data_IF_460075613816
#
_entry.id   IF_460075613816
#
_cell.length_a   1.000
_cell.length_b   1.000
_cell.length_c   1.000
_cell.angle_alpha   90.00
_cell.angle_beta   90.00
_cell.angle_gamma   90.00
#
_symmetry.space_group_name_H-M   'P 1'
#
loop_
_entity.id
_entity.type
_entity.pdbx_description
1 polymer ?
#
# COMPACT_ATOMS: atom_id res chain seq x y z
N UNK A 1 0.58 -7.15 11.19
CA UNK A 1 -0.93 -6.65 10.74
C UNK A 1 -1.63 -7.38 11.55
N UNK A 2 -1.78 -8.14 12.52
CA UNK A 2 -2.77 -8.29 13.99
C UNK A 2 -3.77 -7.27 14.48
N UNK A 3 -2.59 -6.53 14.45
CA UNK A 3 -3.46 -5.04 15.53
C UNK A 3 -3.63 -4.15 14.32
N UNK A 4 -3.20 -4.26 12.97
CA UNK A 4 -3.70 -3.47 12.05
C UNK A 4 -5.04 -3.83 12.37
N UNK A 5 -5.57 -5.20 11.55
CA UNK A 5 -6.64 -5.20 11.53
C UNK A 5 -7.82 -4.70 13.11
N UNK A 6 -7.42 -5.08 13.82
CA UNK A 6 -7.85 -5.03 15.32
C UNK A 6 -8.26 -3.49 15.36
N UNK A 7 -7.04 -2.82 15.12
CA UNK A 7 -7.01 -0.76 15.31
C UNK A 7 -8.63 -0.66 14.12
N UNK A 8 -9.06 -1.02 13.21
CA UNK A 8 -9.94 -0.74 12.38
C UNK A 8 -11.07 -1.86 12.06
N UNK A 9 -11.27 -2.41 13.35
CA UNK A 9 -12.35 -4.07 13.44
C UNK A 9 -12.33 -4.38 11.58
N UNK A 10 -11.50 -5.10 11.37
CA UNK A 10 -11.16 -6.38 10.28
C UNK A 10 -11.15 -7.34 10.98
N UNK A 11 -12.15 -8.20 10.69
CA UNK A 11 -12.21 -9.72 11.07
C UNK A 11 -10.81 -10.77 10.46
N UNK A 12 -9.67 -9.97 10.50
CA UNK A 12 -8.65 -10.66 9.97
C UNK A 12 -7.64 -10.98 10.91
N UNK A 13 -6.98 -11.90 10.99
CA UNK A 13 -5.78 -12.27 11.49
C UNK A 13 -4.36 -11.63 10.68
N UNK A 14 -3.50 -11.85 11.56
CA UNK A 14 -1.88 -11.15 11.01
C UNK A 14 -1.10 -12.23 9.86
N UNK A 15 -0.95 -11.83 8.74
CA UNK A 15 -0.21 -12.87 8.04
C UNK A 15 0.59 -11.71 7.22
N UNK A 16 1.97 -12.10 6.77
CA UNK A 16 3.04 -11.67 5.78
C UNK A 16 3.71 -13.01 5.28
N UNK A 17 3.92 -12.24 3.78
CA UNK A 17 4.61 -12.94 2.77
C UNK A 17 5.65 -11.93 2.20
N UNK A 18 6.71 -12.78 2.37
CA UNK A 18 7.88 -12.06 1.38
C UNK A 18 8.90 -13.04 0.53
N UNK A 19 9.36 -12.66 -0.77
CA UNK A 19 10.25 -12.91 -1.86
C UNK A 19 11.78 -12.19 -1.88
N UNK A 20 12.93 -13.19 -1.60
CA UNK A 20 13.89 -12.59 -1.32
C UNK A 20 14.76 -11.98 -2.83
N UNK A 21 14.24 -11.13 -3.63
CA UNK A 21 14.25 -10.66 -4.71
C UNK A 21 14.61 -9.36 -4.75
N UNK A 22 15.45 -8.55 -6.02
CA UNK A 22 15.25 -7.27 -6.78
C UNK A 22 14.54 -7.73 -7.71
N UNK A 23 13.23 -6.82 -7.62
CA UNK A 23 11.93 -7.15 -9.18
C UNK A 23 12.76 -6.50 -10.34
N UNK A 24 13.19 -5.58 -10.13
CA UNK A 24 14.12 -4.76 -10.84
C UNK A 24 15.22 -5.34 -11.90
N UNK A 25 15.54 -6.54 -11.99
CA UNK A 25 16.43 -7.38 -12.32
C UNK A 25 16.08 -8.48 -13.00
N UNK A 26 14.58 -8.56 -12.91
CA UNK A 26 14.11 -9.80 -13.50
C UNK A 26 13.03 -9.36 -14.62
N UNK A 27 12.59 -10.11 -15.35
CA UNK A 27 11.85 -9.96 -17.06
C UNK A 27 10.46 -9.82 -16.68
N UNK A 28 9.82 -9.63 -16.78
CA UNK A 28 8.19 -9.86 -16.52
C UNK A 28 7.75 -11.29 -16.42
N UNK A 29 8.26 -11.94 -16.98
CA UNK A 29 8.31 -13.47 -17.56
C UNK A 29 8.32 -14.41 -16.33
N UNK A 30 10.21 -13.91 -16.17
CA UNK A 30 10.84 -14.02 -14.57
C UNK A 30 9.95 -14.24 -13.43
N UNK A 31 9.32 -12.66 -13.27
CA UNK A 31 8.37 -12.85 -12.10
C UNK A 31 7.05 -12.91 -12.05
N UNK A 32 6.81 -13.77 -12.97
CA UNK A 32 5.66 -14.37 -13.52
C UNK A 32 5.60 -15.77 -13.13
N UNK A 33 6.69 -16.42 -13.72
CA UNK A 33 6.81 -17.72 -13.23
C UNK A 33 7.14 -17.79 -11.13
N UNK A 34 7.97 -17.00 -10.66
CA UNK A 34 8.64 -16.73 -9.37
C UNK A 34 7.07 -16.90 -8.76
N UNK A 35 6.25 -16.18 -9.02
CA UNK A 35 4.91 -15.50 -8.40
C UNK A 35 3.49 -17.15 -8.59
N UNK A 36 3.90 -17.57 -9.70
CA UNK A 36 2.94 -18.41 -9.87
C UNK A 36 3.71 -19.86 -9.09
N UNK A 37 4.49 -19.55 -9.01
CA UNK A 37 5.62 -20.89 -8.35
C UNK A 37 5.73 -20.93 -6.88
N UNK A 38 6.00 -19.37 -6.30
CA UNK A 38 5.61 -18.97 -5.29
C UNK A 38 3.91 -19.51 -4.34
N UNK A 39 3.44 -19.21 -5.22
CA UNK A 39 1.70 -19.03 -5.29
C UNK A 39 1.77 -20.65 -5.23
N UNK A 40 1.73 -21.47 -5.83
CA UNK A 40 1.50 -22.66 -5.87
C UNK A 40 2.22 -23.61 -4.31
N UNK A 41 3.18 -23.40 -3.45
CA UNK A 41 3.85 -23.40 -3.00
C UNK A 41 3.38 -23.36 -1.76
N UNK A 42 2.33 -22.20 -1.21
CA UNK A 42 1.71 -21.80 -0.35
C UNK A 42 0.40 -22.43 -0.40
N UNK A 43 -0.27 -22.56 -1.35
CA UNK A 43 -1.56 -23.33 -1.63
C UNK A 43 -1.18 -24.77 -1.01
N UNK A 44 -0.06 -25.63 -1.56
CA UNK A 44 0.40 -26.90 -0.84
C UNK A 44 0.32 -26.97 0.46
N UNK A 45 0.99 -25.97 0.78
CA UNK A 45 1.16 -26.02 2.29
C UNK A 45 0.21 -25.15 3.44
N UNK A 46 -1.04 -24.56 2.69
CA UNK A 46 -2.30 -24.23 3.42
C UNK A 46 -2.04 -22.90 3.57
N UNK A 47 -1.44 -22.10 3.27
CA UNK A 47 -0.56 -20.59 3.74
C UNK A 47 -1.17 -19.76 2.19
N UNK A 48 -2.23 -19.84 1.81
CA UNK A 48 -2.93 -19.48 0.42
C UNK A 48 -4.32 -20.00 -0.26
N UNK A 49 -5.59 -19.26 0.69
CA UNK A 49 -6.96 -20.13 0.22
C UNK A 49 -7.49 -18.99 0.79
N UNK A 50 -8.65 -18.84 0.14
CA UNK A 50 -10.36 -17.67 0.98
C UNK A 50 -10.53 -17.85 2.17
N UNK A 51 -10.36 -19.25 2.72
CA UNK A 51 -10.37 -19.06 4.31
C UNK A 51 -9.68 -20.02 4.88
N UNK A 52 -7.94 -19.35 4.39
CA UNK A 52 -7.00 -19.90 5.70
C UNK A 52 -5.84 -18.24 5.68
N UNK A 53 -5.66 -17.95 4.52
CA UNK A 53 -5.10 -16.75 4.40
C UNK A 53 -5.09 -16.55 3.03
N UNK A 54 -4.63 -14.95 2.99
CA UNK A 54 -5.78 -14.03 1.57
C UNK A 54 -4.42 -13.30 1.66
N UNK A 55 -3.79 -12.99 0.49
CA UNK A 55 -2.42 -12.04 0.22
C UNK A 55 -3.00 -10.72 -0.10
N UNK A 56 -1.96 -9.83 -0.60
CA UNK A 56 -2.58 -8.55 -1.02
C UNK A 56 -0.87 -8.10 -1.44
N UNK A 57 -1.42 -6.96 -2.25
CA UNK A 57 -0.05 -6.49 -2.38
C UNK A 57 0.65 -5.21 -1.41
N UNK A 58 1.59 -5.35 -1.66
CA UNK A 58 3.03 -4.68 -0.72
C UNK A 58 4.38 -3.98 -1.78
N UNK A 59 5.40 -4.14 -1.25
CA UNK A 59 6.73 -3.09 -1.70
C UNK A 59 7.15 -4.51 -2.62
N UNK A 60 7.25 -3.67 -4.22
CA UNK A 60 7.29 -4.59 -5.33
C UNK A 60 6.49 -5.50 -5.59
N UNK A 61 5.17 -5.46 -5.79
CA UNK A 61 4.27 -6.18 -5.77
C UNK A 61 3.04 -5.46 -6.30
N UNK A 62 1.96 -5.53 -7.32
CA UNK A 62 0.72 -5.10 -7.20
C UNK A 62 -0.35 -5.39 -8.23
N UNK A 63 -1.19 -5.09 -8.30
CA UNK A 63 -2.27 -5.60 -9.31
C UNK A 63 -2.49 -7.06 -10.42
N UNK A 64 -1.08 -6.62 -11.23
CA UNK A 64 -0.55 -7.68 -11.69
C UNK A 64 -0.33 -9.34 -10.95
N UNK A 65 0.58 -9.10 -9.89
CA UNK A 65 1.21 -10.13 -9.23
C UNK A 65 -0.10 -10.37 -8.50
N UNK A 66 -0.74 -9.63 -7.87
CA UNK A 66 -2.49 -10.61 -7.30
C UNK A 66 -3.26 -11.38 -8.27
N UNK A 67 -3.28 -10.70 -9.85
CA UNK A 67 -3.75 -11.64 -10.71
C UNK A 67 -2.99 -12.94 -11.05
N UNK A 68 -1.94 -13.27 -11.12
CA UNK A 68 -0.95 -14.13 -11.31
C UNK A 68 -1.49 -15.62 -10.14
N UNK A 69 -1.73 -14.68 -8.63
CA UNK A 69 -1.78 -15.64 -7.84
C UNK A 69 -3.48 -16.19 -7.42
N UNK A 70 -4.01 -15.35 -7.97
CA UNK A 70 -5.55 -15.64 -8.34
C UNK A 70 -6.00 -16.60 -8.86
N UNK A 71 -5.23 -16.69 -10.18
CA UNK A 71 -4.90 -17.14 -11.94
C UNK A 71 -4.81 -18.84 -11.66
N UNK A 72 -3.40 -18.70 -10.68
CA UNK A 72 -2.74 -20.03 -10.52
C UNK A 72 -3.85 -20.15 -9.66
N UNK A 73 -4.39 -20.07 -8.34
CA UNK A 73 -5.33 -20.90 -7.38
C UNK A 73 -6.35 -21.69 -7.99
N UNK A 74 -7.21 -20.55 -8.25
CA UNK A 74 -8.51 -21.17 -9.27
C UNK A 74 -8.31 -22.31 -10.43
N UNK A 75 -7.36 -21.91 -11.17
CA UNK A 75 -6.83 -23.42 -12.15
C UNK A 75 -5.89 -24.69 -11.87
N UNK A 76 -5.51 -24.72 -10.29
CA UNK A 76 -4.97 -25.84 -9.41
C UNK A 76 -5.93 -26.39 -8.12
N UNK A 77 -5.53 -26.02 -7.32
CA UNK A 77 -6.41 -26.60 -5.76
C UNK A 77 -7.80 -25.71 -5.81
N UNK A 78 -8.29 -24.88 -6.01
CA UNK A 78 -9.45 -23.94 -6.13
C UNK A 78 -10.33 -24.20 -6.99
N UNK A 79 -10.19 -25.23 -8.06
CA UNK A 79 -10.63 -25.43 -9.08
C UNK A 79 -12.57 -25.52 -8.67
N UNK A 80 -12.90 -25.66 -7.98
CA UNK A 80 -14.14 -26.53 -7.49
C UNK A 80 -14.41 -25.57 -6.55
N UNK A 81 -13.74 -24.82 -5.92
CA UNK A 81 -13.96 -24.12 -4.74
C UNK A 81 -14.87 -22.34 -5.52
N UNK A 82 -15.91 -22.43 -5.08
CA UNK A 82 -16.79 -21.86 -5.45
C UNK A 82 -16.25 -19.80 -4.94
N UNK A 83 -15.66 -19.73 -4.42
CA UNK A 83 -15.01 -18.97 -3.38
C UNK A 83 -13.56 -18.29 -3.97
N UNK A 84 -13.00 -19.43 -4.65
CA UNK A 84 -11.59 -19.53 -5.37
C UNK A 84 -11.23 -18.06 -5.37
N UNK A 85 -11.71 -16.73 -6.42
CA UNK A 85 -11.66 -15.55 -6.71
C UNK A 85 -11.02 -14.94 -5.06
N UNK A 86 -11.82 -15.28 -4.46
CA UNK A 86 -11.69 -14.90 -3.20
C UNK A 86 -9.95 -14.77 -2.21
N UNK A 87 -9.42 -15.90 -2.92
CA UNK A 87 -8.12 -16.26 -2.73
C UNK A 87 -7.12 -15.35 -1.84
N UNK A 88 -6.97 -14.01 -2.77
CA UNK A 88 -6.14 -12.61 -3.07
C UNK A 88 -6.95 -11.60 -3.28
N UNK A 89 -6.64 -10.17 -2.67
CA UNK A 89 -7.17 -9.08 -2.69
C UNK A 89 -6.04 -8.25 -3.34
N UNK A 90 -6.33 -6.71 -3.98
CA UNK A 90 -5.75 -5.79 -5.05
C UNK A 90 -5.74 -6.85 -5.84
N UNK A 91 -6.62 -7.99 -6.30
CA UNK A 91 -6.87 -7.79 -7.98
C UNK A 91 -6.81 -6.82 -8.76
N UNK A 92 -6.99 -6.73 -10.19
CA UNK A 92 -7.13 -6.01 -11.30
C UNK A 92 -8.95 -5.59 -11.56
N UNK A 93 -9.59 -4.76 -11.64
CA UNK A 93 -10.98 -4.86 -11.48
C UNK A 93 -12.00 -5.84 -12.21
N UNK A 94 -11.30 -5.82 -13.37
CA UNK A 94 -11.64 -7.07 -14.27
C UNK A 94 -11.70 -8.28 -13.89
N UNK A 95 -10.77 -8.41 -12.70
CA UNK A 95 -10.55 -10.22 -12.04
C UNK A 95 -11.22 -10.15 -10.73
N UNK A 96 -12.11 -9.32 -10.91
CA UNK A 96 -12.98 -8.97 -9.53
C UNK A 96 -11.93 -8.50 -8.01
N UNK A 97 -11.29 -7.07 -8.71
CA UNK A 97 -10.98 -6.23 -7.67
C UNK A 97 -11.96 -5.39 -7.79
N UNK A 98 -12.16 -4.81 -6.41
CA UNK A 98 -12.84 -3.41 -5.98
C UNK A 98 -12.37 -2.00 -6.33
N UNK A 99 -13.65 -1.22 -6.81
CA UNK A 99 -12.96 -0.12 -7.21
C UNK A 99 -12.05 0.74 -5.85
N UNK A 100 -10.99 1.27 -6.32
CA UNK A 100 -10.15 2.25 -5.40
C UNK A 100 -9.59 1.59 -4.66
N UNK A 101 -8.91 0.48 -4.33
CA UNK A 101 -8.21 -0.58 -3.72
C UNK A 101 -6.69 -0.34 -4.02
N UNK A 102 -6.41 0.53 -5.06
CA UNK A 102 -4.91 0.61 -5.46
C UNK A 102 -4.49 2.17 -4.49
N UNK A 103 -5.60 2.71 -4.75
CA UNK A 103 -5.76 4.37 -3.40
C UNK A 103 -5.93 4.35 -2.36
N UNK A 104 -6.31 3.22 -1.64
CA UNK A 104 -7.08 3.03 -0.68
C UNK A 104 -6.20 3.37 0.66
N UNK A 105 -5.20 2.73 0.51
CA UNK A 105 -3.75 3.07 1.55
C UNK A 105 -3.34 4.61 1.74
N UNK A 106 -3.25 5.33 0.35
CA UNK A 106 -2.63 6.69 0.51
C UNK A 106 -4.17 7.54 0.98
N UNK A 107 -5.40 7.21 0.55
CA UNK A 107 -6.45 7.65 1.12
C UNK A 107 -6.68 7.32 2.32
N UNK A 108 -6.53 6.38 3.11
CA UNK A 108 -6.81 5.97 4.68
C UNK A 108 -6.04 7.23 5.26
N UNK A 109 -4.44 7.40 4.72
CA UNK A 109 -3.42 8.28 5.47
C UNK A 109 -3.94 9.40 5.52
N UNK A 110 -4.22 9.80 4.39
CA UNK A 110 -5.39 11.50 4.24
C UNK A 110 -6.26 11.74 5.32
N UNK A 111 -7.67 10.67 5.15
CA UNK A 111 -8.73 10.71 6.26
C UNK A 111 -7.98 10.45 7.79
N UNK A 112 -6.99 9.80 8.25
CA UNK A 112 -6.40 9.70 9.28
C UNK A 112 -6.17 10.96 9.93
N UNK A 113 -5.39 11.52 9.03
CA UNK A 113 -4.41 12.44 8.98
C UNK A 113 -5.57 14.11 9.49
N UNK A 114 -6.29 13.83 8.33
CA UNK A 114 -7.47 14.63 8.75
C UNK A 114 -8.21 14.40 9.90
N UNK A 115 -8.51 13.73 10.45
CA UNK A 115 -9.37 13.68 11.83
C UNK A 115 -8.47 13.99 12.67
N UNK A 116 -7.50 13.89 12.45
CA UNK A 116 -6.33 14.55 13.88
C UNK A 116 -5.86 16.02 13.77
N UNK A 117 -6.20 16.46 12.64
CA UNK A 117 -5.87 17.73 11.73
C UNK A 117 -6.73 18.86 12.47
N UNK A 118 -8.08 18.02 12.34
CA UNK A 118 -9.35 18.91 12.45
C UNK A 118 -9.68 18.90 13.84
N UNK A 119 -9.10 18.50 14.89
CA UNK A 119 -9.04 17.95 16.30
C UNK A 119 -8.36 18.86 16.78
N UNK A 120 -8.75 20.31 17.28
CA UNK A 120 -8.58 21.38 18.10
C UNK A 120 -7.26 21.12 19.03
N UNK A 121 -7.98 19.77 20.29
CA UNK A 121 -6.97 19.70 21.32
C UNK A 121 -5.58 19.30 21.11
N UNK A 122 -5.51 18.09 19.72
CA UNK A 122 -3.98 17.88 19.43
C UNK A 122 -3.46 18.63 18.48
N UNK A 123 -4.31 19.89 17.94
CA UNK A 123 -3.38 21.41 17.34
C UNK A 123 -2.74 22.11 17.99
N UNK A 124 -3.41 22.36 19.16
CA UNK A 124 -3.28 23.17 19.93
C UNK A 124 -1.97 22.45 20.71
N UNK A 125 -1.92 21.30 21.00
CA UNK A 125 -0.85 20.45 21.72
C UNK A 125 0.29 20.22 20.70
N UNK A 126 0.13 20.92 19.31
CA UNK A 126 0.91 20.98 18.53
C UNK A 126 1.56 22.51 17.80
N UNK A 127 0.48 23.54 18.46
CA UNK A 127 1.04 24.67 18.06
C UNK A 127 0.68 25.10 17.09
N UNK A 128 -0.25 24.11 16.60
CA UNK A 128 -0.82 24.24 14.65
C UNK A 128 -2.25 24.89 14.68
N UNK A 129 -2.54 25.55 13.49
CA UNK A 129 -4.33 25.62 13.23
C UNK A 129 -4.60 24.51 12.69
N UNK A 130 -6.38 24.43 13.12
CA UNK A 130 -7.01 23.65 12.42
C UNK A 130 -6.88 23.18 11.25
N UNK A 131 -7.05 21.99 10.29
CA UNK A 131 -7.67 21.68 9.10
C UNK A 131 -5.93 21.44 8.46
N UNK A 132 -6.03 20.60 6.91
CA UNK A 132 -4.96 20.69 6.18
C UNK A 132 -4.53 21.84 5.19
N UNK A 133 -5.58 22.62 5.38
CA UNK A 133 -5.13 23.39 3.69
C UNK A 133 -4.27 24.34 4.52
N UNK A 134 -3.54 24.55 3.27
CA UNK A 134 -2.06 25.56 3.60
C UNK A 134 -0.68 24.92 3.84
N UNK A 135 -0.99 23.71 5.08
CA UNK A 135 0.12 23.04 5.61
C UNK A 135 1.06 22.48 4.76
N UNK A 136 2.03 22.26 4.92
CA UNK A 136 3.35 21.65 3.74
C UNK A 136 3.20 20.48 4.33
N UNK A 137 3.74 19.50 2.96
CA UNK A 137 4.06 18.29 3.48
C UNK A 137 5.23 17.38 2.60
N UNK A 138 6.05 16.81 3.00
CA UNK A 138 6.97 15.66 2.37
C UNK A 138 6.83 14.15 2.60
N UNK A 139 7.38 13.62 1.81
CA UNK A 139 7.09 12.19 1.32
C UNK A 139 8.45 11.57 1.05
N UNK A 140 8.48 10.68 1.73
CA UNK A 140 9.71 9.74 1.84
C UNK A 140 9.19 8.69 1.23
N UNK A 141 9.48 8.58 -0.19
CA UNK A 141 8.82 7.15 -1.35
C UNK A 141 7.53 7.69 -2.56
N UNK A 142 7.66 7.49 -3.67
CA UNK A 142 6.69 7.85 -4.32
C UNK A 142 5.88 6.56 -4.75
N UNK A 143 5.94 5.37 -4.46
CA UNK A 143 5.40 4.27 -4.72
C UNK A 143 3.72 4.77 -4.33
N UNK A 144 3.12 3.58 -4.28
CA UNK A 144 1.79 3.42 -3.96
C UNK A 144 0.97 4.31 -2.87
N UNK A 145 1.27 3.97 -2.26
CA UNK A 145 1.11 4.44 -0.66
C UNK A 145 1.38 6.35 -1.04
N UNK A 146 3.09 6.41 -0.93
CA UNK A 146 3.22 8.09 -1.01
C UNK A 146 2.71 8.71 -2.29
N UNK A 147 2.55 8.32 -3.70
CA UNK A 147 1.85 8.97 -4.51
C UNK A 147 0.39 9.48 -4.45
N UNK A 148 -0.55 7.93 -4.03
CA UNK A 148 -1.70 8.51 -3.58
C UNK A 148 -2.05 9.10 -2.44
N UNK A 149 -1.50 9.69 -1.57
CA UNK A 149 -0.94 10.14 -0.04
C UNK A 149 -0.76 11.65 -1.07
N UNK A 150 0.02 11.69 -1.77
CA UNK A 150 0.28 13.55 -2.38
C UNK A 150 -1.36 14.08 -3.03
N UNK A 151 -1.71 12.75 -3.72
CA UNK A 151 -2.86 13.05 -4.57
C UNK A 151 -3.68 13.94 -3.98
N UNK A 152 -4.23 12.96 -2.64
CA UNK A 152 -5.54 13.17 -1.83
C UNK A 152 -5.21 14.26 -0.86
N UNK A 153 -3.73 14.60 -0.28
CA UNK A 153 -3.38 15.69 0.40
C UNK A 153 -3.54 16.45 -0.83
N UNK A 154 -2.57 16.88 -1.67
CA UNK A 154 -2.91 18.32 -2.70
C UNK A 154 -3.85 18.84 -2.86
N UNK A 155 -5.34 17.61 -3.14
CA UNK A 155 -6.73 18.01 -3.47
C UNK A 155 -7.11 18.72 -2.32
N UNK A 156 -7.07 18.46 -1.27
CA UNK A 156 -7.01 18.68 0.15
C UNK A 156 -6.63 20.54 0.38
N UNK A 157 -5.81 20.96 -0.39
CA UNK A 157 -5.03 22.32 -0.50
C UNK A 157 -3.32 22.40 0.50
N UNK A 158 -2.83 21.42 0.97
CA UNK A 158 -1.60 21.24 1.61
C UNK A 158 -0.64 20.91 0.75
N UNK A 159 0.32 21.83 0.09
CA UNK A 159 1.57 22.04 -0.50
C UNK A 159 2.51 21.07 -0.14
N UNK A 160 2.87 20.30 -1.56
CA UNK A 160 4.15 19.42 -1.36
C UNK A 160 5.24 20.00 -0.88
N UNK A 161 6.25 20.07 -0.62
CA UNK A 161 7.59 20.75 -0.63
C UNK A 161 8.51 19.77 -1.14
N UNK A 162 8.58 18.29 -1.16
CA UNK A 162 9.09 17.73 -1.85
C UNK A 162 9.17 16.08 -1.51
N UNK A 163 9.65 14.97 -2.14
CA UNK A 163 10.08 13.48 -2.26
C UNK A 163 11.38 12.84 -2.56
N UNK A 164 11.91 12.24 -1.66
CA UNK A 164 13.32 11.05 -2.18
C UNK A 164 13.26 10.76 -3.00
N UNK A 165 11.70 10.33 -4.28
CA UNK A 165 11.92 10.22 -6.01
C UNK A 165 11.59 11.32 -6.16
N UNK A 166 12.53 11.85 -6.86
CA UNK A 166 12.49 13.38 -7.70
C UNK A 166 11.10 13.39 -8.75
N UNK A 167 10.46 14.42 -8.35
CA UNK A 167 9.70 14.55 -9.67
C UNK A 167 10.29 15.08 -10.85
N UNK A 168 10.03 14.96 -12.14
CA UNK A 168 10.23 15.82 -13.40
C UNK A 168 11.13 17.22 -12.62
N UNK A 169 12.21 17.64 -13.00
CA UNK A 169 12.35 19.03 -12.55
C UNK A 169 12.56 19.43 -11.00
N UNK A 170 12.94 18.26 -10.18
CA UNK A 170 12.63 18.08 -8.86
C UNK A 170 14.56 18.22 -8.53
N UNK A 171 14.75 18.97 -7.61
CA UNK A 171 16.63 19.52 -6.94
C UNK A 171 16.83 18.32 -6.16
N UNK A 172 17.92 17.48 -6.24
CA UNK A 172 18.58 17.04 -5.64
C UNK A 172 18.98 17.39 -3.84
N UNK A 173 18.22 16.98 -3.07
CA UNK A 173 17.99 17.51 -1.58
C UNK A 173 19.54 16.81 -1.28
N UNK A 174 20.52 16.99 -0.52
CA UNK A 174 22.02 16.78 -0.02
C UNK A 174 21.43 16.55 1.59
N UNK A 175 20.67 16.88 2.45
CA UNK A 175 20.04 16.27 3.39
C UNK A 175 19.33 15.39 4.04
N UNK A 176 19.01 15.17 5.26
CA UNK A 176 17.91 14.02 5.64
C UNK A 176 16.69 14.67 5.50
N UNK A 177 16.07 14.14 4.90
CA UNK A 177 14.38 13.83 4.56
C UNK A 177 14.09 13.73 5.91
N UNK A 178 14.29 13.37 6.77
CA UNK A 178 13.25 13.03 8.11
C UNK A 178 13.77 14.62 8.79
N UNK A 179 14.46 15.20 8.94
CA UNK A 179 15.02 16.13 9.43
C UNK A 179 14.46 17.70 8.81
N UNK A 180 13.87 17.24 7.55
CA UNK A 180 13.37 18.81 6.24
C UNK A 180 12.21 19.61 7.14
N UNK A 181 12.66 20.65 7.63
CA UNK A 181 11.06 21.31 8.22
C UNK A 181 10.04 21.23 6.98
N UNK A 182 8.90 20.77 7.92
CA UNK A 182 7.66 20.79 7.42
C UNK A 182 6.53 20.47 8.25
N UNK A 183 5.36 20.50 8.15
CA UNK A 183 3.95 20.82 8.80
C UNK A 183 3.99 19.41 9.27
N UNK A 184 3.85 18.07 7.90
CA UNK A 184 3.70 17.07 7.64
C UNK A 184 4.62 16.05 7.43
N UNK A 185 5.71 14.98 7.74
CA UNK A 185 6.55 14.35 7.31
C UNK A 185 5.51 12.93 6.79
N UNK A 186 5.62 12.32 5.97
CA UNK A 186 5.21 11.23 5.58
C UNK A 186 6.00 9.83 4.84
N UNK A 187 6.53 8.90 6.03
CA UNK A 187 7.31 7.35 5.32
C UNK A 187 6.77 6.76 4.80
N UNK A 188 6.88 6.42 3.67
CA UNK A 188 5.98 5.44 2.55
C UNK A 188 6.68 4.79 2.02
N UNK A 189 8.19 4.72 2.28
CA UNK A 189 9.52 3.47 1.87
C UNK A 189 9.27 2.37 2.98
N UNK A 190 10.59 2.19 3.17
CA UNK A 190 11.06 1.37 3.84
C UNK A 190 10.78 1.55 5.47
N UNK A 191 10.50 0.40 6.38
CA UNK A 191 10.56 0.47 7.69
C UNK A 191 12.24 0.57 7.79
#
# INVERSE_FOLDING_TARGET
MTFKCAAVDVPYGGAKAGIKIDPRKYSLLELEKITRKFALELIKKGFLSPGVDVPAPDMGTGEREMAWMMDTYSKTLGYQDMNSHGCVTGKPINQGGIHGRGSATGRGVFHATEHFMDNECYMEFLSMKPGIKDKTFILQGYGNVGSHTHRYYHRAGAKCIGSIVGFPGAKKYDGDLFEHECDILVPAAKE
#
